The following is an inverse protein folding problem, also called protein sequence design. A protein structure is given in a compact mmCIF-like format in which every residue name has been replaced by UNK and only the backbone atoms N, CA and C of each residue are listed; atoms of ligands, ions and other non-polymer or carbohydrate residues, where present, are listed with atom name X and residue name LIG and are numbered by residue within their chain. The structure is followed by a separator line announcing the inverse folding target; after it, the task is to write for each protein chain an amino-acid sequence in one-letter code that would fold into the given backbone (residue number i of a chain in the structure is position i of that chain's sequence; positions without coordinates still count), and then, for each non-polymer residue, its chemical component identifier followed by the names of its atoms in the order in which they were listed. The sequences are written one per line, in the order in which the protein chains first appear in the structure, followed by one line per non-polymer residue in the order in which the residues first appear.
data_IF_395693477899
#
_entry.id   IF_395693477899
#
_cell.length_a   1.000
_cell.length_b   1.000
_cell.length_c   1.000
_cell.angle_alpha   90.00
_cell.angle_beta   90.00
_cell.angle_gamma   90.00
#
_symmetry.space_group_name_H-M   'P 1'
#
loop_
_entity.id
_entity.type
_entity.pdbx_description
1 polymer ?
#
# COMPACT_ATOMS: atom_id res chain seq x y z
N UNK A 1 4.38 -22.77 -21.56
CA UNK A 1 3.72 -22.47 -20.66
C UNK A 1 5.43 -22.99 -19.94
N UNK A 2 5.82 -22.32 -18.37
CA UNK A 2 6.47 -22.62 -17.71
C UNK A 2 6.24 -23.50 -16.96
N UNK A 3 6.97 -24.54 -16.30
CA UNK A 3 6.71 -25.97 -15.74
C UNK A 3 6.07 -25.66 -14.22
N UNK A 4 6.51 -23.86 -13.82
CA UNK A 4 6.18 -23.79 -12.40
C UNK A 4 4.92 -23.04 -12.64
N UNK A 5 4.53 -22.44 -13.74
CA UNK A 5 3.36 -21.58 -13.89
C UNK A 5 2.13 -23.05 -13.88
N UNK A 6 2.06 -23.79 -14.33
CA UNK A 6 1.93 -24.74 -14.27
C UNK A 6 1.17 -25.99 -13.02
N UNK A 7 1.85 -25.91 -11.95
CA UNK A 7 1.71 -26.33 -10.54
C UNK A 7 0.33 -25.14 -9.64
N UNK A 8 -0.45 -26.10 -9.04
CA UNK A 8 -1.68 -25.34 -8.96
C UNK A 8 -1.33 -24.63 -7.47
N UNK A 9 -1.47 -23.53 -7.45
CA UNK A 9 -1.10 -22.38 -6.32
C UNK A 9 -2.19 -23.13 -4.79
N UNK A 10 -1.39 -22.72 -3.59
CA UNK A 10 -1.86 -23.60 -2.62
C UNK A 10 -1.79 -22.36 -1.78
N UNK A 11 -3.00 -22.17 -0.81
CA UNK A 11 -2.82 -21.33 0.43
C UNK A 11 -3.64 -21.85 1.34
N UNK A 12 -4.05 -21.74 2.64
CA UNK A 12 -4.93 -21.89 3.48
C UNK A 12 -4.99 -21.07 4.79
N UNK A 13 -5.79 -20.95 5.25
CA UNK A 13 -6.50 -19.83 6.00
C UNK A 13 -7.52 -19.87 7.14
N UNK A 14 -7.25 -19.30 7.71
CA UNK A 14 -8.75 -19.27 9.66
C UNK A 14 -8.85 -18.05 9.76
N UNK A 15 -9.68 -17.87 9.74
CA UNK A 15 -10.45 -16.56 10.07
C UNK A 15 -11.44 -16.29 11.20
N UNK A 16 -11.38 -15.72 11.98
CA UNK A 16 -12.95 -15.45 13.62
C UNK A 16 -12.89 -14.12 13.31
N UNK A 17 -14.18 -13.78 13.70
CA UNK A 17 -14.90 -12.58 14.44
C UNK A 17 -15.31 -12.45 15.61
N UNK A 18 -15.24 -11.71 15.87
CA UNK A 18 -16.23 -11.40 17.87
C UNK A 18 -16.64 -10.58 17.80
N UNK A 19 -18.09 -9.83 17.88
CA UNK A 19 -18.76 -8.90 18.09
C UNK A 19 -19.65 -8.80 19.24
N UNK A 20 -19.55 -8.04 20.51
CA UNK A 20 -19.92 -7.75 21.83
C UNK A 20 -20.86 -6.12 21.00
N UNK A 21 -22.25 -6.28 21.48
CA UNK A 21 -23.01 -5.02 21.77
C UNK A 21 -23.43 -4.59 23.19
N UNK A 22 -23.05 -3.88 23.60
CA UNK A 22 -24.23 -3.24 24.59
C UNK A 22 -25.07 -2.33 25.08
N UNK A 23 -26.40 -2.25 25.11
CA UNK A 23 -27.09 -1.47 25.09
C UNK A 23 -27.36 -0.44 24.11
N UNK A 24 -27.15 -1.28 22.85
CA UNK A 24 -27.20 -0.28 21.40
C UNK A 24 -26.18 0.45 21.67
N UNK A 25 -25.66 1.06 22.80
CA UNK A 25 -24.50 2.39 22.99
C UNK A 25 -23.24 2.02 22.86
N UNK A 26 -22.12 0.68 23.05
CA UNK A 26 -20.86 0.16 22.73
C UNK A 26 -21.04 -1.16 21.81
N UNK A 27 -20.20 -0.71 21.41
CA UNK A 27 -19.55 -1.70 20.36
C UNK A 27 -17.93 -1.87 20.49
N UNK A 28 -17.99 -3.30 20.74
CA UNK A 28 -16.71 -3.77 19.97
C UNK A 28 -16.39 -4.95 19.08
N UNK A 29 -15.38 -5.30 18.41
CA UNK A 29 -15.61 -5.98 17.44
C UNK A 29 -13.94 -6.44 17.47
N UNK A 30 -13.55 -7.74 17.18
CA UNK A 30 -12.07 -8.51 17.08
C UNK A 30 -12.47 -9.22 15.91
N UNK A 31 -11.07 -9.23 15.31
CA UNK A 31 -11.55 -9.86 14.12
C UNK A 31 -9.78 -10.25 14.05
N UNK A 32 -9.16 -12.12 13.74
CA UNK A 32 -7.99 -12.23 13.22
C UNK A 32 -8.24 -13.75 12.00
N UNK A 33 -7.38 -13.07 11.11
CA UNK A 33 -6.97 -14.13 10.14
C UNK A 33 -5.44 -14.68 10.16
N UNK A 34 -5.68 -15.53 10.61
CA UNK A 34 -4.36 -17.24 10.59
C UNK A 34 -4.21 -17.58 8.95
N UNK A 35 -3.25 -16.74 8.35
CA UNK A 35 -3.28 -17.29 6.40
C UNK A 35 -1.87 -18.12 6.62
N UNK A 36 -1.94 -19.10 5.84
CA UNK A 36 -0.41 -19.84 5.11
C UNK A 36 -0.22 -19.47 3.59
N UNK A 37 0.62 -19.01 3.10
CA UNK A 37 1.20 -19.24 1.53
C UNK A 37 2.23 -19.90 1.40
N UNK A 38 2.01 -20.95 0.12
CA UNK A 38 3.45 -21.47 -0.94
C UNK A 38 4.38 -20.65 -1.28
N UNK A 39 4.45 -18.85 -1.29
CA UNK A 39 5.03 -18.37 -2.13
C UNK A 39 6.16 -17.84 -1.03
N UNK A 40 6.16 -18.32 0.56
CA UNK A 40 6.96 -18.33 1.09
C UNK A 40 7.56 -19.85 1.49
N UNK A 41 9.32 -19.60 1.96
CA UNK A 41 9.56 -20.70 2.63
C UNK A 41 9.10 -21.49 3.69
N UNK A 42 10.01 -22.57 4.28
CA UNK A 42 9.07 -23.01 5.51
C UNK A 42 9.87 -22.31 6.72
N UNK A 43 8.88 -21.81 7.48
CA UNK A 43 8.74 -20.86 8.81
C UNK A 43 8.54 -19.40 8.60
N UNK A 44 8.16 -18.80 7.04
CA UNK A 44 7.48 -17.32 7.00
C UNK A 44 6.25 -17.67 5.98
N UNK A 45 5.90 -19.14 6.38
CA UNK A 45 4.51 -19.59 5.21
C UNK A 45 3.43 -18.75 6.30
N UNK A 46 3.63 -18.52 7.07
CA UNK A 46 2.28 -18.16 8.16
C UNK A 46 2.37 -16.89 8.62
N UNK A 47 1.31 -16.16 8.16
CA UNK A 47 1.13 -14.93 9.20
C UNK A 47 0.22 -14.47 9.69
N UNK A 48 -0.03 -13.41 10.81
CA UNK A 48 -1.38 -13.58 12.05
C UNK A 48 -1.61 -12.26 11.70
N UNK A 49 -2.95 -11.83 11.39
CA UNK A 49 -3.27 -10.31 11.40
C UNK A 49 -4.13 -9.88 12.10
N UNK A 50 -4.40 -9.51 13.46
CA UNK A 50 -5.46 -9.04 14.28
C UNK A 50 -6.18 -7.69 13.78
N UNK A 51 -7.37 -7.35 14.22
CA UNK A 51 -7.85 -6.35 14.14
C UNK A 51 -9.06 -6.14 14.99
N UNK A 52 -8.51 -4.94 15.51
CA UNK A 52 -9.85 -4.53 17.04
C UNK A 52 -11.02 -3.31 16.21
N UNK A 53 -11.68 -3.09 15.91
CA UNK A 53 -12.34 -1.83 16.26
C UNK A 53 -13.47 -1.48 17.55
N UNK A 54 -13.78 -0.63 18.00
CA UNK A 54 -14.85 0.08 19.07
C UNK A 54 -15.44 0.83 18.34
N UNK A 55 -17.28 1.20 18.43
CA UNK A 55 -17.90 2.38 18.23
C UNK A 55 -18.91 2.43 19.83
N UNK A 56 -18.91 4.05 19.83
CA UNK A 56 -19.85 4.43 20.77
C UNK A 56 -20.95 5.29 19.89
N UNK A 57 -22.58 5.22 20.62
CA UNK A 57 -23.45 5.13 20.08
C UNK A 57 -23.43 6.90 21.14
N UNK A 58 -23.58 7.89 20.98
CA UNK A 58 -23.46 8.86 21.60
C UNK A 58 -25.12 9.34 22.13
N UNK A 59 -25.17 9.33 20.85
CA UNK A 59 -26.74 9.95 21.20
C UNK A 59 -28.12 8.78 21.71
N UNK A 60 -27.42 7.76 22.16
CA UNK A 60 -28.30 6.65 22.72
C UNK A 60 -27.80 7.02 23.88
N UNK A 61 -26.80 7.87 24.56
CA UNK A 61 -26.65 7.84 25.54
C UNK A 61 -28.33 8.88 26.78
N UNK A 62 -27.97 8.79 27.61
CA UNK A 62 -29.19 9.11 28.93
C UNK A 62 -28.59 11.18 28.98
N UNK A 63 -27.65 11.35 29.14
CA UNK A 63 -27.43 12.69 29.16
C UNK A 63 -27.82 13.56 27.55
N UNK A 64 -27.34 12.61 26.21
CA UNK A 64 -27.73 13.46 25.10
C UNK A 64 -29.09 13.62 24.93
N UNK A 65 -30.01 13.35 25.83
CA UNK A 65 -31.62 13.43 25.43
C UNK A 65 -32.07 14.93 25.11
N UNK A 66 -31.35 15.77 25.67
CA UNK A 66 -31.74 17.03 24.86
C UNK A 66 -31.40 17.54 24.13
N UNK A 67 -30.36 16.96 23.33
CA UNK A 67 -30.02 17.32 21.98
C UNK A 67 -30.49 16.46 21.19
N UNK A 68 -31.63 15.68 21.24
CA UNK A 68 -32.08 14.60 20.04
C UNK A 68 -32.81 15.36 18.98
N UNK A 69 -33.28 16.53 19.59
CA UNK A 69 -34.53 17.44 18.60
C UNK A 69 -33.46 18.10 17.74
N UNK A 70 -32.32 17.96 17.90
CA UNK A 70 -31.09 18.92 16.97
C UNK A 70 -30.29 17.36 16.13
N UNK A 71 -29.63 17.18 17.34
CA UNK A 71 -28.71 15.89 16.44
C UNK A 71 -29.56 14.76 16.61
N UNK A 72 -29.62 14.00 15.57
CA UNK A 72 -30.62 12.81 15.83
C UNK A 72 -29.79 11.49 15.79
N UNK A 73 -28.12 11.70 15.24
CA UNK A 73 -27.22 10.74 15.27
C UNK A 73 -25.95 11.16 15.51
N UNK A 74 -25.57 10.60 16.82
CA UNK A 74 -23.82 11.39 16.40
C UNK A 74 -23.25 9.54 16.79
N UNK A 75 -22.61 9.10 16.13
CA UNK A 75 -21.78 7.84 16.97
C UNK A 75 -20.27 8.31 16.61
N UNK A 76 -19.65 7.25 17.55
CA UNK A 76 -17.83 7.71 17.08
C UNK A 76 -17.42 5.82 16.69
N UNK A 77 -16.39 6.28 15.63
CA UNK A 77 -15.82 4.50 15.31
C UNK A 77 -14.34 4.86 15.73
N UNK A 78 -14.05 4.17 16.11
CA UNK A 78 -12.43 3.80 15.87
C UNK A 78 -11.81 1.95 15.64
N UNK A 79 -11.05 2.26 14.82
CA UNK A 79 -10.18 0.68 14.61
C UNK A 79 -8.96 0.07 14.08
N UNK A 80 -8.04 -0.22 14.50
CA UNK A 80 -6.99 -0.46 14.16
C UNK A 80 -6.83 -2.18 13.95
N UNK A 81 -6.30 -2.54 13.26
CA UNK A 81 -5.92 -4.18 12.26
C UNK A 81 -4.72 -3.73 11.49
N UNK A 82 -4.42 -5.36 11.38
CA UNK A 82 -3.24 -5.75 10.35
C UNK A 82 -3.72 -6.52 9.36
N UNK A 83 -3.20 -6.33 8.19
CA UNK A 83 -3.61 -6.76 6.36
C UNK A 83 -2.29 -7.39 6.33
N UNK A 84 -2.13 -8.73 5.82
CA UNK A 84 -1.13 -9.30 4.84
C UNK A 84 -1.26 -9.31 3.46
N UNK A 85 -0.39 -9.22 2.84
CA UNK A 85 -0.36 -9.69 1.65
C UNK A 85 0.82 -10.89 1.10
N UNK A 86 0.78 -11.89 0.18
CA UNK A 86 1.48 -12.95 -0.28
C UNK A 86 1.63 -12.63 -1.62
N UNK A 87 0.93 -12.03 -2.39
CA UNK A 87 0.58 -11.75 -3.68
C UNK A 87 2.14 -10.42 -4.06
N UNK A 88 3.60 -10.71 -3.68
CA UNK A 88 4.76 -10.00 -4.00
C UNK A 88 5.13 -10.23 -5.44
N UNK A 89 6.08 -9.85 -5.49
CA UNK A 89 6.85 -10.42 -6.82
C UNK A 89 6.33 -10.52 -8.18
N UNK A 90 5.29 -9.82 -8.37
CA UNK A 90 4.31 -10.47 -9.77
C UNK A 90 3.93 -11.55 -9.93
N UNK A 91 4.55 -12.01 -11.18
CA UNK A 91 4.03 -13.39 -11.23
C UNK A 91 4.58 -14.49 -11.08
N UNK A 92 5.63 -13.80 -9.93
CA UNK A 92 7.04 -14.90 -9.66
C UNK A 92 6.39 -16.13 -8.17
N UNK A 93 6.35 -16.88 -9.00
CA UNK A 93 5.98 -18.15 -7.88
C UNK A 93 7.23 -18.38 -7.13
N UNK A 94 7.07 -19.10 -5.42
CA UNK A 94 8.04 -19.47 -4.98
C UNK A 94 9.35 -18.86 -5.16
N UNK A 95 8.98 -17.33 -4.33
CA UNK A 95 9.82 -15.89 -4.80
C UNK A 95 11.10 -16.62 -4.04
N UNK A 96 11.53 -17.37 -3.16
CA UNK A 96 12.47 -17.88 -2.29
C UNK A 96 13.25 -18.77 -2.83
N UNK A 97 13.12 -19.23 -4.75
CA UNK A 97 13.68 -20.16 -4.73
C UNK A 97 14.91 -18.84 -5.87
N UNK A 98 16.05 -19.79 -6.09
CA UNK A 98 16.77 -18.83 -7.22
C UNK A 98 16.52 -19.82 -8.34
N UNK A 99 16.80 -18.74 -9.80
CA UNK A 99 16.49 -19.15 -10.66
C UNK A 99 17.65 -19.13 -11.58
N UNK A 100 17.79 -19.96 -12.45
CA UNK A 100 18.84 -20.09 -13.86
C UNK A 100 18.47 -19.75 -14.76
N UNK A 101 19.03 -18.62 -15.65
CA UNK A 101 18.75 -18.73 -17.21
C UNK A 101 19.87 -19.03 -18.14
N UNK A 102 19.55 -19.06 -19.39
CA UNK A 102 20.91 -19.09 -20.50
C UNK A 102 20.76 -17.43 -20.56
N UNK A 103 22.04 -16.84 -21.02
CA UNK A 103 22.58 -15.99 -21.30
C UNK A 103 23.47 -16.34 -22.58
N UNK A 104 22.99 -15.86 -23.60
CA UNK A 104 23.62 -15.51 -24.39
C UNK A 104 24.57 -16.99 -25.38
N UNK A 105 25.36 -16.53 -26.11
CA UNK A 105 26.27 -17.40 -26.80
C UNK A 105 27.77 -17.79 -26.91
N UNK A 106 28.63 -17.92 -26.44
CA UNK A 106 29.91 -17.66 -26.63
C UNK A 106 30.23 -18.81 -28.15
N UNK A 107 31.82 -17.90 -28.26
CA UNK A 107 31.99 -19.37 -29.83
C UNK A 107 33.43 -19.12 -28.92
N UNK A 108 33.79 -20.49 -29.21
CA UNK A 108 35.42 -21.31 -28.83
C UNK A 108 36.05 -21.65 -29.91
N UNK A 109 37.22 -21.46 -30.21
CA UNK A 109 38.02 -22.30 -31.09
C UNK A 109 37.54 -21.97 -32.00
N UNK A 110 37.36 -23.18 -33.30
CA UNK A 110 36.36 -23.73 -34.59
C UNK A 110 35.00 -23.26 -34.48
N UNK A 111 34.68 -22.56 -33.84
CA UNK A 111 33.13 -21.95 -33.77
C UNK A 111 31.92 -22.56 -33.17
N UNK A 112 32.66 -23.51 -32.30
CA UNK A 112 31.81 -24.35 -31.56
C UNK A 112 30.94 -22.91 -30.67
N UNK A 113 29.42 -22.82 -30.99
CA UNK A 113 28.67 -22.06 -29.96
C UNK A 113 28.59 -22.63 -28.69
N UNK A 114 28.70 -22.30 -27.46
CA UNK A 114 28.24 -22.88 -26.70
C UNK A 114 27.35 -21.96 -25.61
N UNK A 115 25.94 -21.73 -25.02
CA UNK A 115 25.62 -21.56 -24.26
C UNK A 115 25.98 -21.08 -23.04
N UNK A 116 25.57 -20.26 -22.69
CA UNK A 116 26.22 -19.77 -21.01
C UNK A 116 24.87 -19.66 -20.22
N UNK A 117 25.85 -20.08 -19.16
CA UNK A 117 23.99 -20.08 -17.88
C UNK A 117 24.47 -18.23 -16.67
N UNK A 118 23.42 -17.81 -16.25
CA UNK A 118 23.36 -17.17 -15.61
C UNK A 118 22.55 -16.96 -14.27
N UNK A 119 22.40 -16.55 -13.19
CA UNK A 119 21.55 -16.69 -12.39
C UNK A 119 20.82 -15.46 -12.45
N UNK A 120 19.17 -15.63 -13.00
CA UNK A 120 18.32 -15.28 -13.17
C UNK A 120 17.63 -14.44 -12.23
N UNK A 121 17.17 -14.85 -10.54
CA UNK A 121 16.77 -14.55 -9.38
C UNK A 121 17.80 -15.10 -8.59
N UNK A 122 17.98 -13.68 -7.53
CA UNK A 122 18.84 -14.92 -6.20
C UNK A 122 18.05 -15.11 -5.71
N UNK A 123 18.45 -16.10 -4.91
CA UNK A 123 17.54 -17.11 -3.43
C UNK A 123 17.28 -15.82 -2.43
N UNK A 124 16.02 -15.93 -2.12
CA UNK A 124 16.00 -15.36 -0.66
C UNK A 124 15.09 -15.81 0.29
N UNK A 125 15.73 -17.01 1.11
CA UNK A 125 14.96 -17.90 1.61
C UNK A 125 13.82 -17.04 3.16
N UNK A 126 14.34 -15.55 3.22
CA UNK A 126 13.87 -14.79 4.58
C UNK A 126 12.95 -14.33 3.55
N UNK A 127 12.08 -14.21 2.31
CA UNK A 127 11.11 -13.34 1.64
C UNK A 127 9.63 -13.67 2.69
N UNK A 128 8.62 -12.66 3.25
CA UNK A 128 7.48 -13.14 4.31
C UNK A 128 6.71 -12.33 3.78
N UNK A 129 5.76 -12.25 4.43
CA UNK A 129 4.76 -11.00 4.21
C UNK A 129 5.15 -9.75 4.05
N UNK A 130 4.49 -9.19 3.08
CA UNK A 130 4.07 -7.60 3.23
C UNK A 130 2.73 -7.26 4.54
N UNK A 131 3.13 -6.44 5.65
CA UNK A 131 2.01 -6.25 6.32
C UNK A 131 1.67 -4.94 6.29
N UNK A 132 0.45 -4.44 6.29
CA UNK A 132 -0.19 -3.16 6.75
C UNK A 132 -1.16 -2.84 7.62
N UNK A 133 -0.44 -2.13 8.46
CA UNK A 133 -1.23 -1.58 9.71
C UNK A 133 -1.70 -0.34 9.52
N UNK A 134 -3.44 -0.57 9.55
CA UNK A 134 -4.31 0.38 9.29
C UNK A 134 -4.78 1.14 10.64
N UNK A 135 -5.19 2.15 10.47
CA UNK A 135 -6.09 2.96 11.41
C UNK A 135 -7.18 3.53 10.98
N UNK A 136 -8.63 3.88 11.45
CA UNK A 136 -9.58 4.35 10.93
C UNK A 136 -9.72 4.92 12.81
N UNK A 137 -10.29 6.37 12.11
CA UNK A 137 -11.33 7.22 12.94
C UNK A 137 -12.39 7.72 12.57
N UNK A 138 -13.51 7.77 13.18
CA UNK A 138 -14.82 8.20 11.90
C UNK A 138 -15.86 8.51 13.06
N UNK A 139 -16.75 9.35 12.70
CA UNK A 139 -18.04 9.76 13.10
C UNK A 139 -19.02 9.91 12.14
N UNK A 140 -20.18 9.70 12.93
CA UNK A 140 -21.04 9.74 11.91
C UNK A 140 -22.47 10.34 12.47
N UNK A 141 -22.64 11.89 12.19
CA UNK A 141 -23.66 13.04 12.28
C UNK A 141 -25.11 12.99 11.21
N UNK A 142 -26.05 12.81 12.57
CA UNK A 142 -27.32 13.20 12.30
C UNK A 142 -28.14 14.25 12.51
N UNK A 143 -28.35 15.39 11.27
CA UNK A 143 -29.24 16.39 12.16
C UNK A 143 -30.50 17.07 11.80
N UNK A 144 -31.25 16.87 12.33
CA UNK A 144 -32.59 17.19 11.96
C UNK A 144 -33.86 16.58 11.45
N UNK A 145 -33.10 14.96 11.67
CA UNK A 145 -33.70 13.78 10.45
C UNK A 145 -33.11 14.18 9.28
N UNK A 146 -32.85 14.78 8.99
CA UNK A 146 -32.64 15.82 7.34
C UNK A 146 -31.51 15.26 6.22
N UNK A 147 -30.70 15.47 7.59
CA UNK A 147 -29.01 15.96 6.89
C UNK A 147 -28.35 14.47 8.04
N UNK A 148 -27.53 13.86 6.99
CA UNK A 148 -26.58 12.55 7.21
C UNK A 148 -25.11 12.90 6.98
N UNK A 149 -24.12 13.34 8.48
CA UNK A 149 -22.78 13.85 7.73
C UNK A 149 -21.55 12.87 8.12
N UNK A 150 -20.93 11.68 7.52
CA UNK A 150 -19.90 10.58 7.49
C UNK A 150 -18.69 11.49 7.48
N UNK A 151 -17.71 10.91 8.44
CA UNK A 151 -16.02 11.60 8.08
C UNK A 151 -15.56 10.19 8.80
N UNK A 152 -14.77 10.21 8.03
CA UNK A 152 -13.63 8.88 8.54
C UNK A 152 -11.93 9.03 8.11
N UNK A 153 -11.46 9.56 9.25
CA UNK A 153 -9.38 10.07 8.92
C UNK A 153 -9.18 8.51 9.48
N UNK A 154 -8.23 8.04 7.95
CA UNK A 154 -7.28 6.81 7.85
C UNK A 154 -6.26 6.77 7.93
N UNK A 155 -5.18 6.05 8.50
CA UNK A 155 -3.66 6.21 8.42
C UNK A 155 -3.18 4.68 8.32
N UNK A 156 -2.41 4.54 7.23
CA UNK A 156 -2.14 3.16 6.69
C UNK A 156 -0.35 3.20 6.63
N UNK A 157 0.03 2.10 7.34
CA UNK A 157 1.27 1.99 7.54
C UNK A 157 1.94 0.49 6.64
N UNK A 158 2.12 0.46 5.59
CA UNK A 158 2.71 -0.66 5.09
C UNK A 158 4.15 -0.95 5.33
N UNK A 159 4.63 -1.96 5.90
CA UNK A 159 5.95 -2.29 6.41
C UNK A 159 6.27 -4.00 5.87
N UNK A 160 7.21 -3.99 5.35
CA UNK A 160 8.29 -5.30 4.70
C UNK A 160 7.82 -5.18 3.20
N UNK A 161 7.96 -4.64 2.73
CA UNK A 161 7.16 -4.40 0.99
C UNK A 161 8.60 -4.87 0.08
N UNK A 162 8.32 -5.45 -0.35
CA UNK A 162 8.69 -6.17 -1.34
C UNK A 162 9.39 -5.60 -2.62
N UNK A 163 10.92 -4.98 -2.35
CA UNK A 163 11.89 -4.20 -3.37
C UNK A 163 12.99 -4.88 -3.58
N UNK A 164 13.60 -4.36 -4.51
CA UNK A 164 14.65 -4.44 -4.90
C UNK A 164 16.38 -3.94 -3.90
N UNK A 165 17.16 -4.37 -3.73
CA UNK A 165 18.10 -3.99 -2.64
C UNK A 165 18.84 -3.32 -3.49
N UNK A 166 18.85 -2.26 -4.04
CA UNK A 166 19.95 -1.62 -4.97
C UNK A 166 21.01 -0.70 -4.30
N UNK A 167 21.02 -0.97 -3.08
CA UNK A 167 22.11 -0.29 -2.11
C UNK A 167 23.25 -1.87 -2.14
N UNK A 168 23.48 -2.66 -3.30
CA UNK A 168 24.23 -3.35 -3.32
C UNK A 168 25.88 -2.53 -4.51
N UNK A 169 26.47 -2.38 -3.85
CA UNK A 169 27.93 -2.09 -4.70
C UNK A 169 27.88 -2.91 -6.22
N UNK A 170 28.39 -1.77 -7.35
CA UNK A 170 28.41 -2.51 -8.61
C UNK A 170 29.85 -3.78 -8.60
N UNK A 171 30.53 -2.82 -7.84
CA UNK A 171 31.91 -3.64 -7.32
C UNK A 171 31.52 -5.33 -7.46
N UNK A 172 30.27 -5.61 -6.62
CA UNK A 172 30.01 -7.52 -5.95
C UNK A 172 30.05 -7.81 -6.86
N UNK A 173 29.81 -7.40 -8.72
CA UNK A 173 29.61 -8.08 -9.70
C UNK A 173 28.38 -9.05 -10.45
N UNK A 174 27.28 -8.48 -9.48
CA UNK A 174 25.78 -9.08 -9.70
C UNK A 174 25.12 -8.84 -10.84
N UNK A 175 25.13 -9.68 -11.72
CA UNK A 175 24.37 -8.86 -12.83
C UNK A 175 22.12 -8.73 -12.67
N UNK A 176 21.80 -9.47 -11.06
CA UNK A 176 20.55 -9.08 -10.92
C UNK A 176 20.46 -9.18 -9.48
N UNK A 177 20.07 -7.92 -9.07
CA UNK A 177 19.87 -7.35 -7.31
C UNK A 177 18.84 -7.97 -6.98
N UNK A 178 19.14 -9.04 -5.45
CA UNK A 178 18.28 -9.27 -4.84
C UNK A 178 17.14 -8.59 -4.02
N UNK A 179 16.06 -9.24 -4.48
CA UNK A 179 14.42 -8.88 -3.65
C UNK A 179 14.50 -8.93 -2.24
N UNK A 180 14.28 -7.96 -1.42
CA UNK A 180 13.90 -8.23 -0.14
C UNK A 180 12.80 -7.28 0.42
N UNK A 181 12.42 -7.76 1.86
CA UNK A 181 10.97 -7.01 2.84
C UNK A 181 11.77 -5.62 2.92
N UNK A 182 12.19 -4.84 2.32
CA UNK A 182 12.58 -3.75 3.48
C UNK A 182 11.88 -2.59 3.40
N UNK A 183 11.42 -2.43 2.17
CA UNK A 183 10.57 -1.09 1.65
C UNK A 183 9.53 -1.40 2.63
N UNK A 184 9.07 0.69 3.27
CA UNK A 184 8.07 0.76 3.94
C UNK A 184 7.65 2.10 3.50
N UNK A 185 6.43 2.17 3.52
CA UNK A 185 5.54 3.63 2.90
C UNK A 185 4.22 3.99 4.17
N UNK A 186 3.85 4.89 4.17
CA UNK A 186 2.80 5.34 4.77
C UNK A 186 1.46 5.93 3.72
N UNK A 187 0.44 5.84 4.05
CA UNK A 187 -0.54 6.55 3.42
C UNK A 187 -1.79 7.03 4.41
N UNK A 188 -1.95 8.22 4.22
CA UNK A 188 -3.13 8.75 5.09
C UNK A 188 -4.32 9.74 4.27
N UNK A 189 -5.33 10.12 4.92
CA UNK A 189 -6.14 10.79 4.15
C UNK A 189 -7.48 10.58 5.17
N UNK A 190 -8.58 11.64 4.41
CA UNK A 190 -9.73 11.37 4.84
C UNK A 190 -11.01 11.68 4.33
N UNK A 191 -12.03 10.88 3.78
CA UNK A 191 -13.45 10.30 3.21
C UNK A 191 -14.22 11.18 4.13
N UNK A 192 -15.24 11.80 3.34
CA UNK A 192 -16.89 12.48 3.92
C UNK A 192 -17.59 11.92 2.50
N UNK A 193 -18.89 12.22 3.21
CA UNK A 193 -19.83 12.18 3.01
C UNK A 193 -20.99 12.92 3.68
N UNK A 194 -21.57 13.50 3.53
CA UNK A 194 -23.13 14.10 3.03
C UNK A 194 -24.36 13.95 2.33
N UNK A 195 -25.50 14.02 3.31
CA UNK A 195 -26.72 13.11 2.55
C UNK A 195 -27.77 14.04 3.17
N UNK A 196 -28.48 14.87 1.87
CA UNK A 196 -29.83 15.52 2.77
C UNK A 196 -31.21 14.73 2.18
N UNK A 197 -31.77 14.29 3.16
CA UNK A 197 -33.35 13.97 2.78
C UNK A 197 -34.30 14.55 3.35
N UNK A 198 -35.10 15.58 2.52
CA UNK A 198 -36.51 16.11 2.57
C UNK A 198 -37.65 15.39 1.84
N UNK A 199 -38.60 15.93 2.49
CA UNK A 199 -40.03 15.88 1.56
C UNK A 199 -40.94 16.97 2.02
N UNK A 200 -41.28 17.55 0.61
CA UNK A 200 -41.90 18.78 0.18
C UNK A 200 -42.47 18.54 -0.43
N UNK A 201 -44.11 18.70 0.20
CA UNK A 201 -45.30 18.17 0.02
C UNK A 201 -45.61 16.77 -0.50
N UNK A 202 -45.48 16.13 -1.14
CA UNK A 202 -45.41 14.84 -2.29
C UNK A 202 -44.01 14.79 -2.63
N UNK A 203 -43.62 15.42 -2.64
CA UNK A 203 -41.86 15.09 -3.52
C UNK A 203 -40.93 14.49 -2.42
N UNK A 204 -40.38 13.89 -2.86
CA UNK A 204 -39.44 13.16 -1.95
C UNK A 204 -37.68 14.00 -2.76
N UNK A 205 -36.53 14.78 -1.87
CA UNK A 205 -35.88 15.17 -2.50
C UNK A 205 -34.94 14.52 -1.75
N UNK A 206 -33.29 14.20 -2.68
CA UNK A 206 -32.45 13.52 -1.67
C UNK A 206 -31.35 14.22 -2.51
N UNK A 207 -29.98 14.79 -1.66
CA UNK A 207 -28.69 15.11 -2.49
C UNK A 207 -27.80 14.63 -1.77
N UNK A 208 -26.91 14.08 -2.46
CA UNK A 208 -25.77 13.67 -2.22
C UNK A 208 -24.56 13.93 -2.33
N UNK A 209 -23.82 14.20 -1.22
CA UNK A 209 -22.15 15.00 -2.02
C UNK A 209 -21.06 13.62 -0.87
N UNK A 210 -19.77 13.51 -1.80
CA UNK A 210 -19.32 12.95 -1.23
C UNK A 210 -17.48 13.62 -1.51
N UNK A 211 -16.08 13.33 -0.48
CA UNK A 211 -15.32 13.96 -0.68
C UNK A 211 -13.72 13.06 -0.07
N UNK A 212 -13.03 12.82 -0.85
CA UNK A 212 -11.91 12.20 -0.58
C UNK A 212 -10.75 12.78 -0.67
N UNK A 213 -9.44 12.80 0.44
CA UNK A 213 -7.97 13.68 0.22
C UNK A 213 -7.37 11.99 0.76
N UNK A 214 -6.27 11.96 -0.21
CA UNK A 214 -5.25 10.88 -0.05
C UNK A 214 -3.65 11.31 0.06
N UNK A 215 -3.33 11.07 0.85
CA UNK A 215 -1.56 11.47 0.25
C UNK A 215 -0.63 9.83 0.79
N UNK A 216 0.44 10.04 0.26
CA UNK A 216 1.41 9.02 0.69
C UNK A 216 2.62 9.37 0.76
N UNK A 217 3.83 8.79 1.35
CA UNK A 217 4.84 8.60 1.22
C UNK A 217 6.11 7.53 1.72
N UNK A 218 7.14 7.67 0.66
CA UNK A 218 7.99 6.62 1.09
C UNK A 218 8.99 6.82 1.82
N UNK A 219 8.45 5.74 2.88
CA UNK A 219 9.74 5.84 4.32
C UNK A 219 11.14 5.44 4.17
N UNK A 220 11.07 3.89 3.14
CA UNK A 220 11.91 3.29 3.30
C UNK A 220 12.24 2.45 1.69
N UNK A 221 12.80 2.52 1.03
CA UNK A 221 13.25 1.91 -0.11
C UNK A 221 14.42 0.64 -0.39
N UNK A 222 14.72 0.36 -1.18
CA UNK A 222 16.08 -0.49 -1.69
C UNK A 222 16.77 0.56 -2.34
N UNK A 223 16.68 1.90 -2.70
CA UNK A 223 17.77 2.62 -3.76
C UNK A 223 18.89 2.80 -2.96
N UNK A 224 19.95 3.04 -3.76
CA UNK A 224 21.37 3.78 -3.21
C UNK A 224 20.84 4.84 -3.19
N UNK A 225 21.13 5.81 -2.33
CA UNK A 225 21.54 7.25 -1.22
C UNK A 225 21.78 7.68 -2.94
N UNK A 226 21.28 9.12 -3.51
CA UNK A 226 21.51 9.50 -4.81
C UNK A 226 22.50 11.38 -4.30
N UNK A 227 23.32 11.32 -4.75
CA UNK A 227 24.47 12.60 -4.23
C UNK A 227 23.32 14.31 -3.64
N UNK A 228 22.33 14.02 -4.45
CA UNK A 228 21.31 15.47 -4.16
C UNK A 228 20.16 14.74 -3.52
N UNK A 229 20.14 15.46 -2.75
CA UNK A 229 18.62 15.03 -1.19
C UNK A 229 17.27 14.99 -2.27
N UNK A 230 17.29 15.87 -3.48
CA UNK A 230 15.99 16.14 -3.89
C UNK A 230 15.95 14.70 -5.06
N UNK A 231 16.61 13.74 -5.43
CA UNK A 231 16.74 12.55 -6.17
C UNK A 231 16.79 11.96 -5.34
N UNK A 232 16.19 11.44 -3.96
CA UNK A 232 15.82 10.54 -3.71
C UNK A 232 14.66 10.65 -3.49
N UNK A 233 14.12 8.91 -3.46
CA UNK A 233 12.55 8.61 -3.85
C UNK A 233 11.86 8.31 -2.20
N UNK A 234 12.99 8.27 -1.20
CA UNK A 234 12.18 8.23 0.28
C UNK A 234 12.13 9.77 0.40
N UNK A 235 10.88 10.04 1.44
CA UNK A 235 10.05 11.31 1.81
C UNK A 235 9.24 11.82 0.65
N UNK A 236 9.27 11.53 -0.50
CA UNK A 236 8.20 11.45 -1.58
C UNK A 236 7.01 10.52 -2.00
N UNK A 237 6.44 11.25 -2.43
CA UNK A 237 5.19 10.79 -2.80
C UNK A 237 5.40 9.14 -4.10
N UNK A 238 4.75 8.04 -3.54
CA UNK A 238 5.18 6.97 -4.31
C UNK A 238 4.48 7.83 -6.08
N UNK A 239 4.97 7.07 -7.19
CA UNK A 239 4.94 7.70 -8.66
C UNK A 239 4.98 9.31 -8.57
N UNK A 240 6.02 9.92 -7.68
CA UNK A 240 6.68 11.20 -8.02
C UNK A 240 7.15 11.25 -9.07
N UNK A 241 6.59 12.36 -10.00
CA UNK A 241 7.84 12.52 -11.20
C UNK A 241 8.73 13.61 -10.89
N UNK A 242 9.59 12.75 -11.33
CA UNK A 242 11.14 13.88 -11.23
C UNK A 242 11.66 14.35 -12.52
N UNK A 243 11.77 15.25 -12.94
CA UNK A 243 12.38 16.15 -14.29
C UNK A 243 12.81 17.34 -14.18
N UNK A 244 13.87 17.88 -15.10
CA UNK A 244 14.42 18.96 -15.67
C UNK A 244 13.65 20.25 -14.96
N UNK A 245 13.65 21.53 -15.15
CA UNK A 245 13.21 22.52 -14.65
C UNK A 245 13.72 23.34 -15.46
N UNK A 246 12.80 23.78 -16.45
CA UNK A 246 12.99 25.06 -17.54
C UNK A 246 13.32 25.96 -16.89
N UNK A 247 14.31 26.66 -16.64
CA UNK A 247 14.94 27.80 -16.82
C UNK A 247 14.53 28.52 -17.57
N UNK A 248 14.42 28.59 -18.87
CA UNK A 248 13.51 29.15 -19.99
C UNK A 248 13.42 29.09 -21.74
N UNK A 249 13.28 29.87 -22.13
CA UNK A 249 13.63 29.74 -24.04
C UNK A 249 14.93 30.46 -24.25
N UNK A 250 15.97 30.02 -24.66
CA UNK A 250 16.96 31.00 -25.48
C UNK A 250 15.55 32.42 -26.35
N UNK A 251 16.44 33.55 -25.98
CA UNK A 251 15.32 34.08 -27.17
C UNK A 251 16.71 34.48 -28.09
N UNK A 252 17.89 34.31 -27.85
CA UNK A 252 18.88 34.82 -29.11
C UNK A 252 19.95 33.78 -29.51
N UNK A 253 20.37 33.50 -30.45
CA UNK A 253 21.71 33.15 -30.90
C UNK A 253 22.91 33.08 -29.78
N UNK A 254 23.02 34.44 -29.50
CA UNK A 254 24.09 34.78 -28.70
C UNK A 254 24.05 34.21 -27.38
N UNK A 255 22.82 33.39 -26.85
CA UNK A 255 22.29 32.95 -25.55
C UNK A 255 22.93 31.23 -25.51
N UNK A 256 22.30 30.89 -27.21
CA UNK A 256 22.59 29.17 -27.19
C UNK A 256 24.30 29.22 -27.28
N UNK A 257 25.24 30.42 -27.95
CA UNK A 257 26.36 30.26 -27.86
C UNK A 257 27.50 30.18 -26.49
N UNK A 258 26.55 30.97 -25.58
CA UNK A 258 27.34 30.83 -24.24
C UNK A 258 26.75 30.10 -23.19
N UNK A 259 25.70 29.10 -23.46
CA UNK A 259 25.37 28.27 -22.96
C UNK A 259 26.05 26.94 -23.05
N UNK A 260 26.10 26.07 -21.82
CA UNK A 260 27.35 25.00 -21.54
C UNK A 260 26.71 24.18 -22.69
N UNK A 261 27.44 23.23 -23.38
CA UNK A 261 27.26 22.26 -24.14
C UNK A 261 26.73 21.14 -24.09
N UNK A 262 25.77 20.87 -24.55
CA UNK A 262 24.56 19.74 -24.27
C UNK A 262 25.23 18.63 -25.08
N UNK A 263 25.82 17.52 -24.14
CA UNK A 263 26.40 16.24 -25.01
C UNK A 263 25.15 15.35 -24.96
N UNK A 264 24.44 14.84 -26.03
CA UNK A 264 23.40 14.21 -26.52
C UNK A 264 23.96 12.77 -26.43
#
# INVERSE_FOLDING_TARGET
ISSIKSLPYKNQGLAGRLTYDYDSRYFIEGNFGYNGSENFAAGHRVGFFPAVAVGWYVSNEKFFSPLTDVVSKLKLKASVGQVGNDQIGGDVRFIYLGTVANTGSYVYGNYTKTSGERVNEVANPNVGWEVSTKQNYGFELGLFNKLEIQGDWYHDVRDHIFVRNNNIPAYVGMTTVPMVNIGKMKSWGFDGSLEYHDKIGQVNVTGRGTFTYANNEILRNGDALNKYPWMNSVGQKIYQKFGWEAVGLFESQGEIDRSPIQFS
#
